data_IF_334615360609
#
_entry.id   IF_334615360609
#
_cell.length_a   1.000
_cell.length_b   1.000
_cell.length_c   1.000
_cell.angle_alpha   90.00
_cell.angle_beta   90.00
_cell.angle_gamma   90.00
#
_symmetry.space_group_name_H-M   'P 1'
#
loop_
_entity.id
_entity.type
_entity.pdbx_description
1 polymer ?
#
# COMPACT_ATOMS: atom_id res chain seq x y z
N UNK A 1 -5.27 -2.28 -11.13
CA UNK A 1 -5.74 -2.06 -9.92
C UNK A 1 -6.84 -1.37 -9.96
N UNK A 2 -8.81 -1.56 -9.42
CA UNK A 2 -9.43 -1.18 -8.77
C UNK A 2 -9.43 -0.49 -7.53
N UNK A 3 -10.11 0.55 -7.76
CA UNK A 3 -10.05 1.07 -6.00
C UNK A 3 -10.35 0.02 -4.78
N UNK A 4 -11.76 -0.71 -4.79
CA UNK A 4 -11.97 -0.93 -3.62
C UNK A 4 -11.23 -2.45 -3.61
N UNK A 5 -10.49 -3.04 -4.58
CA UNK A 5 -9.59 -4.10 -5.01
C UNK A 5 -8.49 -3.21 -3.37
N UNK A 6 -7.35 -2.23 -3.90
CA UNK A 6 -6.75 -1.62 -3.63
C UNK A 6 -7.07 -1.47 -2.39
N UNK A 7 -8.44 -0.79 -1.42
CA UNK A 7 -8.53 -0.81 0.14
C UNK A 7 -8.75 -2.19 0.60
N UNK A 8 -8.78 -3.10 0.25
CA UNK A 8 -8.90 -4.79 0.58
C UNK A 8 -7.83 -4.93 1.12
N UNK A 9 -7.08 -5.35 -0.36
CA UNK A 9 -5.15 -5.38 -0.10
C UNK A 9 -4.36 -4.52 0.78
N UNK A 10 -4.44 -3.38 1.10
CA UNK A 10 -3.64 -2.37 2.33
C UNK A 10 -4.29 -2.88 3.53
N UNK A 11 -5.70 -3.06 3.95
CA UNK A 11 -6.30 -3.58 4.81
C UNK A 11 -5.53 -4.88 5.29
N UNK A 12 -5.33 -5.43 4.07
CA UNK A 12 -5.04 -7.33 4.07
C UNK A 12 -3.29 -6.88 5.11
N UNK A 13 -2.84 -6.14 4.02
CA UNK A 13 -1.13 -5.81 5.00
C UNK A 13 -1.25 -5.47 6.40
N UNK A 14 -2.27 -4.82 7.05
CA UNK A 14 -2.19 -4.12 7.89
C UNK A 14 -2.29 -2.84 8.29
N UNK A 15 -2.51 -2.03 6.86
CA UNK A 15 -2.93 -0.64 6.78
C UNK A 15 -4.12 -0.40 7.00
N UNK A 16 -4.43 0.39 8.05
CA UNK A 16 -5.90 0.88 8.60
C UNK A 16 -6.92 1.93 7.68
N UNK A 17 -5.87 2.79 6.66
CA UNK A 17 -6.60 3.52 5.83
C UNK A 17 -5.77 3.89 4.82
N UNK A 18 -6.30 4.13 3.48
CA UNK A 18 -5.60 4.83 1.71
C UNK A 18 -4.62 5.57 2.47
N UNK A 19 -5.30 6.58 3.33
CA UNK A 19 -3.77 7.99 4.07
C UNK A 19 -2.75 7.37 4.34
N UNK A 20 -3.00 6.64 5.55
CA UNK A 20 -2.06 6.23 5.96
C UNK A 20 -0.51 5.01 5.10
N UNK A 21 -1.29 4.47 3.99
CA UNK A 21 -0.30 3.55 3.54
C UNK A 21 0.33 4.91 2.36
N UNK A 22 -0.56 6.06 1.92
CA UNK A 22 0.19 7.19 1.05
C UNK A 22 0.91 7.42 2.08
N UNK A 23 0.95 7.87 3.20
CA UNK A 23 2.03 8.55 4.32
C UNK A 23 3.45 7.30 3.83
N UNK A 24 3.22 6.38 4.19
CA UNK A 24 4.53 5.39 3.86
C UNK A 24 4.91 5.40 2.44
N UNK A 25 4.61 5.44 1.87
CA UNK A 25 5.14 5.74 0.24
C UNK A 25 5.73 7.18 -0.25
N UNK A 26 5.54 7.56 0.73
CA UNK A 26 5.98 9.19 0.19
C UNK A 26 4.94 9.90 -0.67
N UNK A 27 3.19 9.55 -1.17
CA UNK A 27 2.49 9.83 -1.67
C UNK A 27 1.07 11.01 -0.85
N UNK A 28 0.66 11.66 -1.50
CA UNK A 28 -0.66 12.62 -1.19
C UNK A 28 -1.61 11.60 -1.20
N UNK A 29 -2.58 11.49 0.36
CA UNK A 29 -3.71 10.59 0.02
C UNK A 29 -4.49 10.93 -0.82
N UNK A 30 -4.50 12.45 -1.27
CA UNK A 30 -5.59 12.91 -2.06
C UNK A 30 -5.41 12.42 -3.72
N UNK A 31 -3.83 11.91 -3.73
CA UNK A 31 -3.97 11.12 -5.31
C UNK A 31 -4.64 9.51 -5.03
N UNK A 32 -4.77 9.00 -4.45
CA UNK A 32 -6.04 7.94 -4.84
C UNK A 32 -7.23 8.15 -4.72
N UNK A 33 -8.10 9.91 -4.37
CA UNK A 33 -8.83 9.73 -4.44
C UNK A 33 -9.45 10.21 -5.89
N UNK A 34 -8.93 10.71 -6.90
CA UNK A 34 -8.26 11.33 -8.33
C UNK A 34 -8.12 10.30 -9.26
N UNK A 35 -7.40 8.85 -8.63
CA UNK A 35 -7.43 7.80 -9.17
C UNK A 35 -8.46 7.33 -9.46
N UNK A 36 -8.72 6.70 -11.23
CA UNK A 36 -9.74 5.90 -11.57
C UNK A 36 -9.27 4.46 -11.28
N UNK A 37 -7.49 4.47 -11.67
CA UNK A 37 -7.28 2.83 -11.10
C UNK A 37 -5.93 3.43 -10.74
N UNK A 38 -5.62 2.42 -9.97
CA UNK A 38 -4.09 2.85 -9.11
C UNK A 38 -3.39 2.51 -10.16
N UNK A 39 -2.09 3.19 -10.14
CA UNK A 39 -0.64 3.09 -10.97
C UNK A 39 -0.23 1.78 -10.60
N UNK A 40 0.46 1.44 -11.89
CA UNK A 40 1.24 0.44 -11.97
C UNK A 40 2.62 0.36 -10.32
N UNK A 41 3.11 0.94 -10.66
CA UNK A 41 4.21 0.96 -9.64
C UNK A 41 3.83 0.88 -8.13
N UNK A 42 2.54 1.68 -8.01
CA UNK A 42 1.68 1.42 -6.49
C UNK A 42 1.41 0.27 -6.30
N UNK A 43 0.96 -0.60 -7.65
CA UNK A 43 0.05 -2.21 -7.39
C UNK A 43 1.57 -2.94 -7.09
N UNK A 44 2.46 -2.96 -7.59
CA UNK A 44 4.22 -3.65 -7.19
C UNK A 44 4.40 -2.98 -5.78
N UNK A 45 4.39 -2.39 -5.16
CA UNK A 45 4.42 -2.28 -4.00
C UNK A 45 3.40 -2.69 -2.92
N UNK A 46 2.22 -2.63 -3.30
CA UNK A 46 1.38 -3.47 -2.81
C UNK A 46 1.32 -5.08 -2.95
N UNK A 47 1.74 -5.24 -4.19
CA UNK A 47 1.69 -7.16 -4.33
C UNK A 47 3.07 -7.38 -3.37
N UNK A 48 4.50 -6.66 -3.36
CA UNK A 48 5.56 -7.17 -2.83
C UNK A 48 5.44 -7.37 -0.89
N UNK A 49 4.23 -6.07 -0.50
CA UNK A 49 4.10 -5.80 0.94
C UNK A 49 2.88 -7.25 1.31
N UNK A 50 2.34 -7.48 0.55
CA UNK A 50 1.90 -8.80 0.28
C UNK A 50 2.19 -10.08 0.65
N UNK A 51 3.40 -9.91 -0.30
CA UNK A 51 3.84 -11.10 -0.35
C UNK A 51 5.20 -11.26 0.80
N UNK A 52 5.48 -10.13 1.43
CA UNK A 52 6.27 -9.84 2.62
C UNK A 52 5.41 -10.47 3.66
N UNK A 53 3.72 -10.40 3.74
CA UNK A 53 3.08 -10.60 4.70
C UNK A 53 3.04 -12.21 4.82
N UNK A 54 2.54 -12.52 3.65
CA UNK A 54 2.16 -13.81 3.44
C UNK A 54 3.66 -14.81 3.97
N UNK A 55 4.46 -14.61 3.73
CA UNK A 55 6.01 -14.99 4.47
C UNK A 55 6.23 -14.64 5.78
N UNK A 56 5.01 -14.09 6.42
CA UNK A 56 5.79 -13.59 7.81
C UNK A 56 6.45 -12.57 8.21
N UNK A 57 6.80 -11.91 7.50
CA UNK A 57 7.45 -10.45 7.70
C UNK A 57 6.74 -9.50 8.99
N UNK A 58 7.27 -8.90 9.86
CA UNK A 58 6.16 -8.30 10.53
C UNK A 58 5.62 -6.88 10.04
N UNK A 59 4.45 -6.47 10.52
CA UNK A 59 3.45 -5.51 9.52
C UNK A 59 5.14 -4.31 9.89
N UNK A 60 5.47 -3.97 10.95
CA UNK A 60 6.48 -2.41 11.40
C UNK A 60 7.87 -2.99 10.24
N UNK A 61 8.49 -4.13 9.90
CA UNK A 61 9.22 -4.64 8.77
C UNK A 61 9.18 -3.86 7.56
N UNK A 62 7.52 -4.59 7.14
CA UNK A 62 7.36 -3.88 5.94
C UNK A 62 6.92 -2.83 5.49
N UNK A 63 6.09 -1.70 7.28
CA UNK A 63 6.29 -0.28 6.49
C UNK A 63 7.78 0.34 6.63
N UNK A 64 8.75 -0.22 7.35
CA UNK A 64 10.24 0.31 7.22
C UNK A 64 10.56 0.21 5.91
N UNK A 65 10.34 -0.66 5.49
CA UNK A 65 11.08 -1.24 4.33
C UNK A 65 10.02 -0.02 2.66
N UNK A 66 9.07 -0.14 2.85
CA UNK A 66 8.20 0.71 2.07
C UNK A 66 9.09 2.22 1.82
N UNK A 67 9.22 2.81 3.09
CA UNK A 67 9.65 4.43 3.07
C UNK A 67 10.64 4.93 1.98
N UNK A 68 10.05 5.50 1.15
CA UNK A 68 11.04 5.91 0.45
C UNK A 68 11.71 7.63 1.02
N UNK A 69 13.30 7.53 1.27
CA UNK A 69 13.98 8.72 1.70
C UNK A 69 13.69 9.84 0.80
#
# INVERSE_FOLDING_TARGET
>A
MKKQEFKKLIREIGFTSQRSFAEEIGVKATTFTTYKLIPNHIVRIINMALLAKQSGVAFEDIKSAMKVD
#
